data_IF_449864015639
#
_entry.id   IF_449864015639
#
_cell.length_a   1.000
_cell.length_b   1.000
_cell.length_c   1.000
_cell.angle_alpha   90.00
_cell.angle_beta   90.00
_cell.angle_gamma   90.00
#
_symmetry.space_group_name_H-M   'P 1'
#
loop_
_entity.id
_entity.type
_entity.pdbx_description
1 polymer ?
#
# COMPACT_ATOMS: atom_id res chain seq x y z
N UNK A 1 -3.42 37.94 10.37
CA UNK A 1 -3.41 37.75 11.37
C UNK A 1 -3.72 36.70 12.27
N UNK A 2 -2.82 35.72 12.33
CA UNK A 2 -2.90 34.38 12.71
C UNK A 2 -2.53 34.58 13.92
N UNK A 3 -3.23 34.13 14.66
CA UNK A 3 -2.88 34.02 16.46
C UNK A 3 -1.66 33.06 16.71
N UNK A 4 -0.79 33.65 17.08
CA UNK A 4 0.02 32.42 17.60
C UNK A 4 -0.13 31.88 19.09
N UNK A 5 -0.78 30.66 18.79
CA UNK A 5 -1.05 30.03 20.35
C UNK A 5 0.22 28.97 19.89
N UNK A 6 1.62 29.57 20.32
CA UNK A 6 2.47 28.61 20.77
C UNK A 6 2.48 28.12 22.40
N UNK A 7 2.24 26.69 22.57
CA UNK A 7 2.33 26.72 23.60
C UNK A 7 3.71 25.80 23.53
N UNK A 8 4.52 26.60 24.33
CA UNK A 8 5.86 26.63 24.46
C UNK A 8 6.40 25.10 25.08
N UNK A 9 6.55 25.03 23.99
CA UNK A 9 7.00 22.97 24.14
C UNK A 9 8.67 23.10 24.17
N UNK A 10 9.21 22.33 25.61
CA UNK A 10 10.35 21.98 25.18
C UNK A 10 10.78 20.93 23.88
N UNK A 11 11.82 21.85 23.50
CA UNK A 11 12.57 21.21 22.11
C UNK A 11 13.42 19.63 21.97
N UNK A 12 13.73 19.64 22.92
CA UNK A 12 14.15 18.50 23.51
C UNK A 12 13.04 17.55 23.82
N UNK A 13 11.91 17.56 23.99
CA UNK A 13 11.06 16.99 24.44
C UNK A 13 9.89 16.46 23.16
N UNK A 14 10.02 17.88 22.22
CA UNK A 14 8.97 17.86 21.56
C UNK A 14 9.04 18.31 19.79
N UNK A 15 9.28 17.41 19.16
CA UNK A 15 9.46 17.75 17.29
C UNK A 15 8.01 18.83 17.12
N UNK A 16 8.40 19.63 16.82
CA UNK A 16 7.59 20.95 15.80
C UNK A 16 6.70 19.77 15.14
N UNK A 17 5.49 19.86 15.84
CA UNK A 17 4.67 19.65 14.61
C UNK A 17 3.88 20.00 13.26
N UNK A 18 4.45 21.36 13.04
CA UNK A 18 4.82 21.98 11.60
C UNK A 18 6.08 21.81 10.92
N UNK A 19 6.64 20.97 11.52
CA UNK A 19 7.66 20.03 10.80
C UNK A 19 7.49 18.74 9.99
N UNK A 20 6.04 18.54 10.56
CA UNK A 20 5.35 17.16 10.14
C UNK A 20 4.61 17.88 8.56
N UNK A 21 5.33 17.71 7.54
CA UNK A 21 4.64 17.74 6.27
C UNK A 21 4.52 15.97 5.90
N UNK A 22 2.88 16.01 6.23
CA UNK A 22 2.44 14.51 5.69
C UNK A 22 2.29 14.43 4.19
N UNK A 23 2.68 15.64 3.39
CA UNK A 23 2.41 15.67 2.26
C UNK A 23 3.93 15.99 1.32
N UNK A 24 5.09 15.36 2.62
CA UNK A 24 6.23 15.46 1.65
C UNK A 24 6.88 15.07 0.26
N UNK A 25 5.94 14.19 0.19
CA UNK A 25 5.98 13.87 -1.48
C UNK A 25 5.33 15.12 -2.69
N UNK A 26 4.38 15.62 -2.14
CA UNK A 26 4.05 16.47 -3.38
C UNK A 26 4.95 18.18 -3.55
N UNK A 27 5.86 18.17 -2.32
CA UNK A 27 6.62 19.31 -2.55
C UNK A 27 8.19 19.03 -3.59
N UNK A 28 8.07 17.56 -4.19
CA UNK A 28 9.14 17.18 -4.72
C UNK A 28 8.64 17.65 -6.34
N UNK A 29 9.90 18.25 -7.56
CA UNK A 29 9.44 18.51 -8.44
C UNK A 29 10.16 17.87 -9.51
N UNK A 30 9.80 17.56 -10.68
CA UNK A 30 11.12 17.38 -11.70
C UNK A 30 11.11 15.63 -11.98
N UNK A 31 12.56 16.10 -11.52
CA UNK A 31 13.45 14.51 -11.39
C UNK A 31 12.81 13.51 -10.68
N UNK A 32 12.13 13.91 -9.52
CA UNK A 32 11.57 12.81 -8.18
C UNK A 32 10.96 12.21 -9.32
N UNK A 33 9.61 13.68 -9.50
CA UNK A 33 8.42 12.35 -10.31
C UNK A 33 8.61 11.56 -11.68
N UNK A 34 9.93 11.91 -12.48
CA UNK A 34 10.76 10.80 -13.51
C UNK A 34 11.06 9.84 -12.60
N UNK A 35 11.61 9.78 -11.90
CA UNK A 35 11.57 8.85 -10.71
C UNK A 35 11.10 8.08 -10.71
N UNK A 36 9.82 8.12 -9.64
CA UNK A 36 9.13 7.53 -9.15
C UNK A 36 7.52 7.05 -10.93
N UNK A 37 7.94 7.33 -11.64
CA UNK A 37 7.21 7.26 -12.70
C UNK A 37 7.76 6.22 -14.10
N UNK A 38 9.50 6.10 -13.53
CA UNK A 38 10.11 5.29 -14.49
C UNK A 38 9.89 3.65 -13.23
N UNK A 39 9.60 3.79 -12.11
CA UNK A 39 10.04 2.79 -11.16
C UNK A 39 8.37 2.37 -11.40
N UNK A 40 7.32 2.97 -11.59
CA UNK A 40 6.10 2.31 -11.67
C UNK A 40 5.50 1.47 -12.61
N UNK A 41 6.69 2.15 -14.18
CA UNK A 41 6.32 1.81 -15.34
C UNK A 41 7.16 0.47 -15.32
N UNK A 42 8.41 0.27 -14.71
CA UNK A 42 9.18 -1.30 -14.57
C UNK A 42 8.26 -1.93 -13.53
N UNK A 43 7.46 -1.62 -12.47
CA UNK A 43 7.20 -2.29 -11.59
C UNK A 43 5.43 -3.13 -12.11
N UNK A 44 4.73 -1.95 -12.86
CA UNK A 44 3.57 -2.23 -13.06
C UNK A 44 3.23 -2.13 -15.09
N UNK A 45 4.37 -2.53 -15.29
CA UNK A 45 4.41 -2.37 -16.81
C UNK A 45 3.82 -3.75 -17.29
N UNK A 46 2.87 -3.88 -18.63
CA UNK A 46 2.59 -5.08 -18.46
C UNK A 46 3.13 -6.26 -18.90
N UNK A 47 4.86 -6.16 -19.02
CA UNK A 47 5.62 -7.59 -18.85
C UNK A 47 5.54 -7.69 -17.62
N UNK A 48 6.19 -6.97 -16.39
CA UNK A 48 6.36 -7.39 -14.72
C UNK A 48 4.82 -8.18 -14.25
N UNK A 49 3.55 -6.74 -14.75
CA UNK A 49 2.43 -7.55 -14.19
C UNK A 49 1.70 -8.76 -14.67
N UNK A 50 2.06 -9.46 -16.04
CA UNK A 50 1.93 -10.71 -16.00
C UNK A 50 2.44 -11.76 -15.76
N UNK A 51 4.23 -11.46 -15.38
CA UNK A 51 4.85 -12.41 -15.32
C UNK A 51 5.39 -12.26 -14.01
N UNK A 52 5.15 -11.34 -12.91
CA UNK A 52 5.54 -11.37 -11.33
C UNK A 52 4.68 -11.19 -10.91
N UNK A 53 3.63 -9.66 -10.91
CA UNK A 53 2.61 -9.48 -10.01
C UNK A 53 1.52 -10.32 -9.91
N UNK A 54 0.98 -10.87 -11.32
CA UNK A 54 -0.47 -11.46 -11.09
C UNK A 54 -0.01 -13.21 -10.79
N UNK A 55 0.55 -13.91 -11.09
CA UNK A 55 1.37 -14.99 -10.15
C UNK A 55 0.96 -14.90 -8.87
N UNK A 56 2.16 -13.87 -8.24
CA UNK A 56 2.07 -13.57 -6.70
C UNK A 56 0.71 -13.41 -6.19
N UNK A 57 0.32 -12.10 -6.96
CA UNK A 57 -0.73 -12.15 -6.08
C UNK A 57 -2.54 -13.17 -5.93
N UNK A 58 -2.24 -13.90 -7.24
CA UNK A 58 -3.20 -15.01 -7.13
C UNK A 58 -2.21 -16.21 -6.57
N UNK A 59 -1.15 -16.37 -5.93
CA UNK A 59 -0.40 -17.15 -4.55
C UNK A 59 -0.80 -16.54 -3.83
N UNK A 60 -0.95 -15.45 -3.10
CA UNK A 60 -1.73 -13.95 -1.92
C UNK A 60 -2.94 -14.84 -1.64
N UNK A 61 -3.60 -14.58 -2.64
CA UNK A 61 -5.43 -15.39 -2.79
C UNK A 61 -5.43 -16.38 -2.59
N UNK A 62 -5.17 -17.63 -3.24
CA UNK A 62 -5.15 -18.74 -3.02
C UNK A 62 -4.75 -19.30 -1.61
N UNK A 63 -3.52 -18.83 -1.03
CA UNK A 63 -3.16 -19.04 0.21
C UNK A 63 -3.67 -18.51 1.47
N UNK A 64 -4.66 -17.38 1.46
CA UNK A 64 -5.58 -17.03 2.14
C UNK A 64 -6.71 -17.35 2.38
N UNK A 65 -7.41 -17.15 1.18
CA UNK A 65 -8.63 -18.32 0.55
C UNK A 65 -8.65 -19.84 1.55
N UNK A 66 -7.33 -20.57 1.31
CA UNK A 66 -7.20 -21.72 1.99
C UNK A 66 -7.23 -21.53 3.60
N UNK A 67 -6.86 -20.63 4.19
CA UNK A 67 -6.63 -20.29 5.74
C UNK A 67 -7.52 -19.74 5.76
N UNK A 68 -8.47 -19.16 5.30
CA UNK A 68 -9.86 -18.46 5.49
C UNK A 68 -10.63 -19.71 5.83
N UNK A 69 -10.76 -20.24 4.62
CA UNK A 69 -12.05 -21.70 4.74
C UNK A 69 -11.87 -22.53 5.71
N UNK A 70 -10.82 -22.82 6.75
CA UNK A 70 -10.35 -23.74 7.91
C UNK A 70 -10.83 -23.07 9.16
N UNK A 71 -11.05 -21.86 8.96
CA UNK A 71 -12.40 -20.86 10.10
C UNK A 71 -13.55 -20.76 9.90
N UNK A 72 -14.50 -20.89 11.24
CA UNK A 72 -15.80 -21.14 11.22
C UNK A 72 -16.40 -19.26 10.71
N UNK A 73 -15.37 -18.14 10.75
CA UNK A 73 -15.54 -17.32 10.43
C UNK A 73 -14.59 -16.21 10.22
N UNK A 74 -14.32 -15.21 9.68
CA UNK A 74 -13.38 -14.53 9.08
C UNK A 74 -13.56 -12.86 9.37
N UNK A 75 -13.04 -12.00 9.83
CA UNK A 75 -12.84 -10.27 9.86
C UNK A 75 -11.92 -10.43 8.54
N UNK A 76 -13.26 -10.38 7.53
CA UNK A 76 -12.73 -9.78 5.95
C UNK A 76 -11.56 -8.72 6.06
N UNK A 77 -12.17 -7.47 6.97
CA UNK A 77 -11.27 -6.37 6.35
C UNK A 77 -9.89 -6.43 6.68
N UNK A 78 -10.09 -7.11 8.10
CA UNK A 78 -8.24 -7.34 8.41
C UNK A 78 -7.63 -8.59 7.57
N UNK A 79 -8.56 -9.47 7.36
CA UNK A 79 -8.02 -10.68 6.59
C UNK A 79 -7.80 -9.39 5.00
N UNK A 80 -8.13 -9.22 4.63
CA UNK A 80 -7.54 -8.52 2.82
C UNK A 80 -6.69 -7.78 3.56
N UNK A 81 -6.70 -6.73 4.39
CA UNK A 81 -5.75 -5.81 5.04
C UNK A 81 -4.15 -6.13 5.49
N UNK A 82 -4.35 -7.64 5.91
CA UNK A 82 -2.93 -8.61 5.92
C UNK A 82 -2.31 -9.37 4.76
N UNK A 83 -3.31 -9.48 3.93
CA UNK A 83 -3.10 -10.73 2.68
C UNK A 83 -2.69 -8.83 1.75
N UNK A 84 -3.12 -8.14 1.23
CA UNK A 84 -2.68 -7.10 0.56
C UNK A 84 -1.32 -6.33 1.02
N UNK A 85 -0.76 -5.96 2.08
CA UNK A 85 -0.28 -5.81 2.61
C UNK A 85 1.23 -6.75 2.75
N UNK A 86 0.63 -7.95 2.97
CA UNK A 86 2.29 -9.18 2.75
C UNK A 86 2.62 -9.03 1.81
N UNK A 87 1.80 -8.91 0.58
CA UNK A 87 1.84 -8.91 -0.83
C UNK A 87 2.67 -7.66 -1.28
N UNK A 88 2.08 -6.27 -0.71
CA UNK A 88 2.99 -5.44 -1.06
C UNK A 88 4.33 -4.92 -0.78
N UNK A 89 4.53 -5.20 0.83
CA UNK A 89 5.68 -5.44 1.04
C UNK A 89 6.71 -6.69 1.04
N UNK A 90 6.72 -7.71 0.49
CA UNK A 90 7.13 -8.91 -0.34
C UNK A 90 7.71 -8.14 -1.27
N UNK A 91 6.84 -7.76 -2.53
CA UNK A 91 7.36 -7.00 -3.44
C UNK A 91 7.92 -5.53 -3.61
N UNK A 92 7.53 -5.02 -2.61
CA UNK A 92 8.31 -3.73 -2.17
C UNK A 92 9.74 -3.66 -1.36
N UNK A 93 9.36 -4.06 -0.79
CA UNK A 93 10.87 -4.23 0.35
C UNK A 93 11.21 -5.56 0.95
N UNK A 94 10.92 -6.61 0.08
CA UNK A 94 11.47 -7.85 0.15
C UNK A 94 11.18 -8.42 1.55
N UNK A 95 9.82 -8.13 2.13
CA UNK A 95 9.78 -8.57 3.48
C UNK A 95 8.81 -9.74 3.50
N UNK A 96 8.96 -10.68 4.68
CA UNK A 96 7.91 -11.90 4.86
C UNK A 96 6.78 -11.29 5.62
N UNK A 97 5.93 -12.44 5.69
CA UNK A 97 4.66 -12.15 6.67
C UNK A 97 4.88 -11.45 8.03
N UNK A 98 5.86 -12.17 8.63
CA UNK A 98 5.81 -12.08 10.09
C UNK A 98 6.34 -10.34 10.36
N UNK A 99 7.18 -10.11 9.66
CA UNK A 99 8.33 -8.99 9.02
C UNK A 99 7.20 -7.68 8.43
N UNK A 100 6.44 -8.11 7.64
CA UNK A 100 5.27 -7.54 7.21
C UNK A 100 4.16 -6.86 8.01
N UNK A 101 3.22 -7.77 8.52
CA UNK A 101 2.56 -7.44 10.18
C UNK A 101 2.85 -6.64 10.90
N UNK A 102 4.23 -7.05 11.27
CA UNK A 102 5.12 -5.84 11.99
C UNK A 102 5.06 -4.06 12.05
N UNK A 103 5.16 -4.18 10.73
CA UNK A 103 5.11 -2.70 10.17
C UNK A 103 3.74 -2.43 9.78
N UNK A 104 2.55 -2.93 9.44
CA UNK A 104 1.79 -2.80 8.69
C UNK A 104 0.61 -2.35 10.41
N UNK A 105 1.12 -3.05 11.73
CA UNK A 105 0.73 -2.03 12.74
C UNK A 105 1.43 -0.80 13.23
N UNK A 106 2.45 -0.56 12.59
CA UNK A 106 2.65 0.79 12.67
C UNK A 106 2.43 1.82 11.76
N UNK A 107 2.08 1.17 10.28
CA UNK A 107 1.14 2.12 9.59
C UNK A 107 -0.28 2.34 10.08
N UNK A 108 -1.20 1.54 10.65
CA UNK A 108 -2.38 1.59 11.06
C UNK A 108 -2.17 3.08 12.07
N UNK A 109 -1.34 2.68 13.30
CA UNK A 109 -1.09 3.73 14.16
C UNK A 109 -0.79 4.84 13.72
N UNK A 110 -0.47 5.11 12.71
CA UNK A 110 0.05 6.51 11.86
C UNK A 110 -0.69 7.24 11.35
N UNK A 111 -2.06 6.30 10.34
CA UNK A 111 -3.26 6.60 9.53
C UNK A 111 -4.32 6.81 10.86
N UNK A 112 -4.70 6.10 11.57
CA UNK A 112 -5.39 6.41 12.74
C UNK A 112 -5.58 7.68 13.44
N UNK A 113 -4.09 7.80 13.53
CA UNK A 113 -4.38 9.43 13.88
C UNK A 113 -4.06 10.60 13.41
N UNK A 114 -3.58 10.66 12.03
CA UNK A 114 -3.66 11.47 11.24
C UNK A 114 -4.65 12.64 10.84
N UNK A 115 -6.12 11.52 11.01
CA UNK A 115 -7.14 11.87 11.60
C UNK A 115 -7.71 12.13 12.68
N UNK A 116 -7.06 12.18 13.98
CA UNK A 116 -7.50 12.69 14.98
C UNK A 116 -6.80 14.02 15.21
N UNK A 117 -7.66 14.92 16.42
CA UNK A 117 -6.87 16.20 16.86
C UNK A 117 -5.41 15.96 16.96
N UNK A 118 -4.62 17.06 16.93
CA UNK A 118 -3.48 17.26 16.69
C UNK A 118 -2.68 17.73 18.23
N UNK A 119 -2.85 16.55 19.47
CA UNK A 119 -2.80 16.80 20.94
C UNK A 119 -1.60 15.68 20.64
N UNK A 120 -0.28 15.84 21.06
CA UNK A 120 0.94 15.30 21.28
C UNK A 120 1.16 14.68 22.55
N UNK A 121 0.20 14.16 23.00
CA UNK A 121 0.34 13.91 25.09
C UNK A 121 0.33 11.96 24.85
N UNK A 122 0.82 11.71 25.38
CA UNK A 122 0.53 9.54 25.52
C UNK A 122 -0.49 8.99 26.09
N UNK A 123 -0.88 8.14 25.48
CA UNK A 123 -2.19 7.91 25.41
C UNK A 123 -2.89 8.54 24.44
N UNK A 124 -2.65 9.61 23.71
CA UNK A 124 -3.61 10.14 22.47
C UNK A 124 -3.22 9.34 20.91
N UNK A 125 -3.95 9.60 20.14
CA UNK A 125 -4.25 8.36 18.73
C UNK A 125 -2.71 9.98 17.96
N UNK A 126 -2.78 10.76 18.36
CA UNK A 126 -1.79 11.47 17.53
C UNK A 126 -0.44 11.40 18.08
N UNK A 127 -0.28 11.25 19.32
CA UNK A 127 0.85 10.76 20.01
C UNK A 127 1.38 9.18 19.57
N UNK A 128 0.48 8.25 19.24
CA UNK A 128 0.65 7.07 18.58
C UNK A 128 0.83 7.44 17.34
N UNK A 129 -0.01 7.97 16.21
CA UNK A 129 0.36 8.27 15.26
C UNK A 129 2.09 9.14 15.07
N UNK A 130 2.57 9.50 15.62
CA UNK A 130 4.06 10.03 15.47
C UNK A 130 4.79 8.70 16.11
N UNK A 131 4.64 8.24 16.92
CA UNK A 131 5.25 7.03 16.61
C UNK A 131 4.88 6.02 16.07
N UNK A 132 4.18 5.78 15.26
CA UNK A 132 3.88 4.46 14.01
C UNK A 132 4.60 5.33 13.24
N UNK A 133 4.61 6.57 12.94
CA UNK A 133 5.40 6.63 11.81
C UNK A 133 7.21 6.85 11.97
N UNK A 134 7.38 7.37 13.25
CA UNK A 134 8.93 7.31 13.23
C UNK A 134 9.48 5.58 13.67
N UNK A 135 8.76 4.65 13.95
CA UNK A 135 9.16 3.25 13.84
C UNK A 135 9.00 2.99 12.44
N UNK A 136 7.95 3.45 11.29
CA UNK A 136 8.08 2.98 10.01
C UNK A 136 9.34 3.79 9.56
N UNK A 137 9.44 5.01 9.40
CA UNK A 137 11.10 5.61 8.90
C UNK A 137 12.16 5.08 9.53
N UNK A 138 12.15 4.58 10.83
CA UNK A 138 13.23 3.56 11.01
C UNK A 138 13.37 2.56 10.59
N UNK A 139 12.51 1.50 10.54
CA UNK A 139 12.47 0.22 10.09
C UNK A 139 13.18 0.17 8.62
N UNK A 140 12.10 1.26 7.48
CA UNK A 140 12.57 1.49 6.27
C UNK A 140 14.27 1.91 5.98
N UNK A 141 14.47 2.86 6.91
CA UNK A 141 15.99 3.45 6.72
C UNK A 141 16.99 2.28 7.00
N UNK A 142 16.89 1.93 8.57
CA UNK A 142 17.34 0.23 8.47
C UNK A 142 17.68 -0.50 7.82
N UNK A 143 16.69 -0.64 6.94
CA UNK A 143 16.74 -1.70 5.81
C UNK A 143 17.07 -1.24 4.52
N UNK A 144 17.79 0.00 4.26
CA UNK A 144 17.98 0.55 2.96
C UNK A 144 19.18 0.71 3.74
N UNK A 145 19.73 1.15 4.54
CA UNK A 145 20.92 1.06 4.88
C UNK A 145 22.18 -0.37 5.26
N UNK A 146 21.07 -1.48 5.44
CA UNK A 146 21.53 -3.02 5.35
C UNK A 146 21.68 -3.35 4.02
N UNK A 147 20.98 -2.75 3.02
CA UNK A 147 20.65 -3.35 1.52
C UNK A 147 22.61 -2.65 0.61
N UNK A 148 22.48 -1.07 0.96
CA UNK A 148 23.48 -0.66 1.08
C UNK A 148 25.09 -1.08 1.77
N UNK A 149 25.11 -1.90 2.86
CA UNK A 149 26.46 -2.07 3.53
C UNK A 149 26.32 -3.56 2.55
N UNK A 150 25.35 -3.99 1.88
CA UNK A 150 25.35 -5.86 1.23
C UNK A 150 25.31 -5.20 -0.44
N UNK A 151 26.31 -5.01 -1.17
CA UNK A 151 25.85 -5.02 -2.90
C UNK A 151 25.67 -5.85 -3.65
N UNK A 152 26.45 -7.31 -3.12
CA UNK A 152 26.19 -8.42 -3.89
C UNK A 152 25.02 -9.31 -3.89
N UNK A 153 23.89 -8.88 -3.01
CA UNK A 153 22.88 -9.53 -3.37
C UNK A 153 21.48 -8.85 -3.99
N UNK A 154 21.16 -9.17 -4.99
CA UNK A 154 20.03 -8.76 -5.90
C UNK A 154 19.07 -9.48 -5.54
N UNK A 155 18.12 -8.77 -4.90
CA UNK A 155 16.14 -9.28 -4.63
C UNK A 155 15.14 -8.75 -5.78
N UNK A 156 15.39 -8.23 -6.73
CA UNK A 156 14.41 -7.48 -7.83
C UNK A 156 13.44 -6.86 -6.65
N UNK A 157 13.47 -6.16 -6.21
CA UNK A 157 12.53 -5.75 -5.63
C UNK A 157 12.47 -3.97 -5.37
N UNK A 158 12.00 -3.19 -5.18
CA UNK A 158 12.14 -1.40 -5.25
C UNK A 158 13.70 -0.77 -4.63
N UNK A 159 13.98 -1.60 -3.26
CA UNK A 159 15.04 -1.20 -2.79
C UNK A 159 16.18 -1.32 -3.61
N UNK A 160 16.77 -2.27 -4.56
CA UNK A 160 17.42 -2.45 -5.36
C UNK A 160 17.66 -1.31 -6.24
N UNK A 161 16.24 -1.03 -6.89
CA UNK A 161 16.86 0.37 -7.75
C UNK A 161 16.16 1.43 -7.60
N UNK A 162 16.23 1.39 -5.91
CA UNK A 162 16.57 2.86 -5.28
C UNK A 162 18.20 2.67 -4.93
N UNK A 163 18.83 1.67 -4.48
CA UNK A 163 20.34 1.29 -4.62
C UNK A 163 20.87 1.98 -5.76
N UNK A 164 20.60 1.14 -6.64
CA UNK A 164 20.88 1.99 -8.27
C UNK A 164 20.82 3.11 -8.39
N UNK A 165 19.98 4.08 -7.75
CA UNK A 165 20.13 5.36 -8.22
C UNK A 165 20.57 5.91 -7.14
N UNK A 166 20.58 5.92 -6.40
CA UNK A 166 21.25 6.39 -4.79
C UNK A 166 23.12 6.35 -5.12
N UNK A 167 23.27 5.08 -5.86
CA UNK A 167 25.11 4.96 -6.41
C UNK A 167 25.03 5.24 -7.34
N UNK A 168 24.48 5.63 -8.35
CA UNK A 168 24.42 6.10 -9.56
C UNK A 168 26.23 7.81 -9.66
N UNK A 169 26.10 8.32 -10.58
CA UNK A 169 27.18 9.60 -10.81
C UNK A 169 26.88 10.20 -10.09
N UNK A 170 25.25 10.64 -10.62
CA UNK A 170 24.56 12.00 -10.18
C UNK A 170 23.25 11.64 -9.75
N UNK A 171 23.05 11.23 -8.29
CA UNK A 171 21.93 10.65 -7.73
C UNK A 171 20.41 11.57 -7.92
N UNK A 172 19.53 11.66 -7.95
CA UNK A 172 18.47 12.57 -8.52
C UNK A 172 17.44 12.23 -6.75
N UNK A 173 18.06 11.50 -6.37
CA UNK A 173 17.04 11.08 -4.84
C UNK A 173 18.18 10.73 -4.11
N UNK A 174 18.04 11.10 -2.35
CA UNK A 174 18.70 10.84 -0.86
C UNK A 174 18.04 10.11 -0.46
N UNK A 175 18.77 9.14 0.84
CA UNK A 175 18.53 8.02 1.60
C UNK A 175 16.71 8.36 2.48
N UNK A 176 16.80 9.71 2.75
CA UNK A 176 15.88 10.40 3.23
C UNK A 176 14.27 10.26 2.36
N UNK A 177 14.57 10.95 0.82
CA UNK A 177 13.78 11.07 -0.23
C UNK A 177 13.33 9.31 -0.80
N UNK A 178 13.94 8.48 -0.30
CA UNK A 178 13.79 7.01 -0.97
C UNK A 178 13.06 6.38 0.33
N UNK A 179 12.94 6.73 2.12
CA UNK A 179 12.61 6.35 3.08
C UNK A 179 11.27 6.83 2.83
N UNK A 180 11.09 8.20 2.37
CA UNK A 180 9.20 8.80 2.29
C UNK A 180 8.80 7.81 0.99
N UNK A 181 9.72 8.01 -0.36
CA UNK A 181 8.78 7.04 -1.31
C UNK A 181 8.25 5.95 -0.66
N UNK A 182 9.25 5.10 -0.50
CA UNK A 182 9.12 3.79 0.48
C UNK A 182 7.83 3.59 1.08
N UNK A 183 7.97 4.43 2.27
CA UNK A 183 6.47 4.80 3.42
C UNK A 183 5.51 5.05 2.31
N UNK A 184 5.30 6.19 1.35
CA UNK A 184 4.24 6.30 0.73
C UNK A 184 3.68 5.23 -0.19
N UNK A 185 4.50 4.35 -1.31
CA UNK A 185 4.19 3.58 -1.97
C UNK A 185 3.56 2.29 -1.04
N UNK A 186 4.02 2.02 -0.28
CA UNK A 186 3.49 1.06 0.67
C UNK A 186 2.42 1.54 1.63
N UNK A 187 1.85 2.70 1.77
CA UNK A 187 0.87 2.86 2.23
C UNK A 187 -0.05 3.30 1.42
N UNK A 188 -0.19 3.89 0.15
CA UNK A 188 -1.02 4.30 -0.85
C UNK A 188 -1.35 2.83 -1.57
N UNK A 189 -0.90 1.94 -1.98
CA UNK A 189 -1.15 0.19 -2.38
C UNK A 189 -1.79 0.02 -1.37
N UNK A 190 -1.29 -0.69 -0.05
CA UNK A 190 -2.34 -1.10 0.62
C UNK A 190 -3.87 -0.83 1.24
N UNK A 191 -3.83 1.02 1.57
CA UNK A 191 -5.18 1.30 2.09
C UNK A 191 -6.08 1.30 0.92
N UNK A 192 -5.86 1.61 -0.05
CA UNK A 192 -6.33 1.54 -1.54
C UNK A 192 -7.23 0.29 -1.81
N UNK A 193 -6.11 -0.46 -2.30
CA UNK A 193 -6.51 -2.33 -2.49
C UNK A 193 -7.36 -2.44 -1.56
N UNK A 194 -6.83 -2.69 0.23
CA UNK A 194 -7.64 -3.37 1.22
C UNK A 194 -9.19 -3.48 1.18
N UNK A 195 -9.14 -1.43 1.18
CA UNK A 195 -10.48 -1.04 1.17
C UNK A 195 -11.32 -1.32 0.10
N UNK A 196 -10.78 -0.73 -0.94
CA UNK A 196 -12.00 -1.41 -2.48
C UNK A 196 -12.23 -2.94 -2.16
N UNK A 197 -11.44 -3.89 -1.96
CA UNK A 197 -11.60 -5.40 -2.47
C UNK A 197 -12.04 -5.68 -0.74
N UNK A 198 -12.54 -4.89 0.39
CA UNK A 198 -13.02 -5.48 1.58
C UNK A 198 -14.48 -4.81 1.11
N UNK A 199 -14.44 -3.72 0.79
CA UNK A 199 -15.94 -3.26 -0.02
C UNK A 199 -16.76 -4.20 -1.24
N UNK A 200 -16.05 -4.52 -2.09
CA UNK A 200 -16.22 -5.52 -3.37
C UNK A 200 -16.83 -6.85 -2.45
N UNK A 201 -16.15 -7.53 -1.74
CA UNK A 201 -16.75 -8.48 -0.85
C UNK A 201 -18.04 -8.17 0.00
N UNK A 202 -17.83 -6.81 0.04
CA UNK A 202 -19.67 -6.88 0.81
C UNK A 202 -20.75 -6.64 -0.39
N UNK A 203 -20.29 -5.85 -1.13
CA UNK A 203 -21.00 -6.11 -2.17
C UNK A 203 -21.29 -7.23 -3.08
N UNK A 204 -20.26 -8.41 -2.54
CA UNK A 204 -20.61 -9.91 -2.93
C UNK A 204 -21.40 -10.67 -2.70
N UNK A 205 -20.79 -10.54 -1.13
CA UNK A 205 -21.79 -11.18 0.05
C UNK A 205 -23.49 -10.63 -0.29
N UNK A 206 -23.82 -9.02 -0.17
CA UNK A 206 -25.09 -8.58 -0.04
C UNK A 206 -25.86 -9.17 -1.68
N UNK A 207 -25.26 -9.34 -2.50
CA UNK A 207 -25.84 -9.88 -4.42
C UNK A 207 -25.46 -11.18 -4.39
N UNK A 208 -26.24 -12.20 -3.62
CA UNK A 208 -25.71 -14.08 -4.42
C UNK A 208 -25.96 -14.26 -5.59
N UNK A 209 -26.94 -13.35 -6.03
CA UNK A 209 -27.22 -13.51 -7.73
C UNK A 209 -25.80 -13.16 -8.66
N UNK A 210 -25.36 -11.99 -8.52
CA UNK A 210 -23.92 -11.75 -9.13
C UNK A 210 -22.84 -12.83 -8.62
N UNK A 211 -23.00 -13.40 -7.57
CA UNK A 211 -21.77 -14.20 -7.32
C UNK A 211 -22.08 -15.57 -8.24
N UNK A 212 -23.30 -15.96 -8.18
CA UNK A 212 -23.66 -17.10 -9.42
C UNK A 212 -23.76 -17.04 -10.84
N UNK A 213 -23.99 -15.36 -11.14
CA UNK A 213 -23.43 -15.14 -12.49
C UNK A 213 -22.23 -15.30 -12.73
N UNK A 214 -21.31 -15.08 -11.91
CA UNK A 214 -19.28 -14.63 -11.63
C UNK A 214 -19.16 -16.06 -12.41
N UNK A 215 -19.68 -17.09 -11.31
CA UNK A 215 -19.43 -18.35 -11.10
C UNK A 215 -19.38 -19.03 -12.54
N UNK A 216 -20.60 -19.22 -13.32
CA UNK A 216 -21.16 -19.01 -14.61
C UNK A 216 -20.21 -19.26 -15.72
N UNK A 217 -19.76 -17.59 -15.81
CA UNK A 217 -18.84 -16.97 -16.73
C UNK A 217 -17.23 -17.66 -16.50
N UNK A 218 -17.11 -17.98 -15.36
CA UNK A 218 -15.65 -18.44 -15.26
C UNK A 218 -15.33 -19.86 -14.75
N UNK A 219 -16.61 -20.91 -14.85
CA UNK A 219 -16.64 -21.92 -15.50
C UNK A 219 -16.97 -22.61 -17.06
N UNK A 220 -17.37 -21.55 -18.14
CA UNK A 220 -17.43 -21.60 -19.44
C UNK A 220 -16.98 -20.51 -19.90
N UNK A 221 -15.71 -20.74 -20.10
CA UNK A 221 -14.72 -19.59 -21.07
C UNK A 221 -14.92 -19.16 -22.24
N UNK A 222 -16.27 -19.66 -22.89
CA UNK A 222 -16.15 -19.58 -24.33
C UNK A 222 -17.13 -18.44 -23.95
N UNK A 223 -17.68 -17.67 -23.14
CA UNK A 223 -18.19 -16.92 -22.75
C UNK A 223 -17.22 -15.32 -22.09
N UNK A 224 -16.13 -15.56 -21.67
CA UNK A 224 -15.50 -14.59 -21.25
C UNK A 224 -14.77 -13.79 -23.10
N UNK A 225 -15.82 -12.59 -22.76
CA UNK A 225 -15.28 -11.87 -24.44
C UNK A 225 -14.14 -11.75 -25.40
N UNK A 226 -14.16 -12.46 -26.20
CA UNK A 226 -12.61 -11.91 -26.70
C UNK A 226 -13.00 -10.73 -27.35
N UNK A 227 -12.54 -9.69 -26.88
CA UNK A 227 -12.34 -8.40 -27.44
C UNK A 227 -13.76 -7.60 -27.72
N UNK A 228 -14.69 -6.88 -26.64
CA UNK A 228 -15.87 -6.38 -27.01
C UNK A 228 -15.66 -4.71 -26.79
N UNK A 229 -15.94 -4.17 -27.51
CA UNK A 229 -15.97 -2.29 -27.26
C UNK A 229 -16.48 -1.72 -25.76
N UNK A 230 -15.91 -0.93 -25.39
CA UNK A 230 -16.08 -0.42 -24.07
C UNK A 230 -17.91 0.30 -23.67
N UNK A 231 -18.44 0.17 -24.92
CA UNK A 231 -19.62 0.81 -24.35
C UNK A 231 -20.97 -0.82 -24.08
N UNK A 232 -21.16 -1.67 -23.86
CA UNK A 232 -21.61 -2.72 -23.98
C UNK A 232 -22.58 -3.39 -22.25
N UNK A 233 -20.92 -2.86 -21.27
CA UNK A 233 -21.75 -3.42 -20.28
C UNK A 233 -22.53 -2.44 -19.62
N UNK A 234 -22.04 -1.39 -19.66
CA UNK A 234 -23.54 -0.42 -19.35
C UNK A 234 -24.93 -0.60 -19.12
N UNK A 235 -25.24 -1.01 -20.25
CA UNK A 235 -26.60 -1.50 -21.01
C UNK A 235 -27.39 -2.74 -19.90
N UNK A 236 -26.59 -3.72 -19.88
CA UNK A 236 -26.83 -4.91 -18.94
C UNK A 236 -26.99 -4.88 -17.68
N UNK A 237 -25.63 -4.12 -17.13
CA UNK A 237 -25.40 -3.93 -15.44
C UNK A 237 -26.38 -3.10 -15.17
N UNK A 238 -26.92 -2.04 -16.25
CA UNK A 238 -27.99 -1.05 -15.51
C UNK A 238 -29.55 -1.48 -15.64
N UNK A 239 -29.73 -2.27 -16.59
CA UNK A 239 -31.08 -2.61 -16.96
C UNK A 239 -31.63 -3.98 -15.75
N UNK A 240 -30.76 -4.66 -15.33
CA UNK A 240 -30.66 -5.43 -13.87
C UNK A 240 -30.32 -4.89 -12.52
N UNK A 241 -30.14 -3.90 -12.54
CA UNK A 241 -30.15 -2.52 -11.08
C UNK A 241 -31.57 -1.71 -11.34
N UNK A 242 -32.00 -1.84 -12.45
CA UNK A 242 -33.10 -1.21 -12.45
C UNK A 242 -34.57 -1.87 -12.39
N UNK A 243 -34.64 -3.24 -12.54
CA UNK A 243 -35.77 -3.96 -11.91
C UNK A 243 -36.21 -4.05 -10.88
N UNK A 244 -35.06 -3.45 -9.85
CA UNK A 244 -35.46 -3.86 -8.16
C UNK A 244 -35.82 -2.58 -7.68
#
# INVERSE_FOLDING_TARGET
MMSHIAVHLNPKLFEDPLEFNPWSLTTYTGAVHKFVRSFASKLFGPANLKESLLPDLESAVRESFATWAMNLSIEVKDGISNMIFDLVAKKLIGFNPTKSRELRKNFQEFFQGMVSFPLYFPGTSFYRCMQGRRNVQKTLTDLLKERLSAPGEKYNDLIDQIIEELESENPVIDVNFAVDVLSALLFASFATLSSTLAVGFKFLTDNPKVVKELKYIFEVPHLLPQTVPPNSYKKNLLNSLCQS
#
